data_IF_835951378564
#
_entry.id   IF_835951378564
#
_cell.length_a   1.000
_cell.length_b   1.000
_cell.length_c   1.000
_cell.angle_alpha   90.00
_cell.angle_beta   90.00
_cell.angle_gamma   90.00
#
_symmetry.space_group_name_H-M   'P 1'
#
loop_
_entity.id
_entity.type
_entity.pdbx_description
1 polymer ?
#
# COMPACT_ATOMS: atom_id res chain seq x y z
N UNK A 1 -33.07 22.97 29.51
CA UNK A 1 -31.61 22.91 28.82
C UNK A 1 -31.14 22.07 28.12
N UNK A 2 -31.29 20.97 28.28
CA UNK A 2 -30.71 19.69 27.07
C UNK A 2 -31.44 19.86 25.91
N UNK A 3 -32.78 20.01 26.13
CA UNK A 3 -33.61 20.21 24.39
C UNK A 3 -33.43 21.50 23.95
N UNK A 4 -32.95 22.82 24.37
CA UNK A 4 -32.30 24.11 24.06
C UNK A 4 -31.05 23.99 23.15
N UNK A 5 -30.25 23.06 23.77
CA UNK A 5 -28.87 22.67 23.01
C UNK A 5 -29.17 21.74 21.94
N UNK A 6 -30.20 20.92 22.00
CA UNK A 6 -29.97 20.20 20.85
C UNK A 6 -30.40 20.43 19.43
N UNK A 7 -31.49 21.38 19.55
CA UNK A 7 -32.09 22.05 19.08
C UNK A 7 -31.18 23.44 18.34
N UNK A 8 -30.22 23.55 19.26
CA UNK A 8 -29.01 24.52 18.73
C UNK A 8 -28.20 23.60 18.40
N UNK A 9 -27.73 22.37 18.49
CA UNK A 9 -27.11 21.72 17.45
C UNK A 9 -27.30 21.18 16.00
N UNK A 10 -29.26 20.77 15.96
CA UNK A 10 -29.60 20.80 15.01
C UNK A 10 -29.67 22.10 13.63
N UNK A 11 -29.97 22.93 14.41
CA UNK A 11 -29.83 24.68 13.53
C UNK A 11 -28.48 24.81 13.19
N UNK A 12 -27.36 24.31 13.99
CA UNK A 12 -25.86 24.67 13.46
C UNK A 12 -25.98 24.52 12.01
N UNK A 13 -25.11 25.69 11.40
CA UNK A 13 -24.99 25.22 9.86
C UNK A 13 -23.33 25.12 9.94
N UNK A 14 -23.59 23.54 9.80
CA UNK A 14 -22.07 22.36 9.17
C UNK A 14 -21.13 23.26 8.43
N UNK A 15 -22.34 23.28 6.63
CA UNK A 15 -21.45 24.28 5.79
C UNK A 15 -20.62 25.58 5.72
N UNK A 16 -21.27 26.10 6.41
CA UNK A 16 -20.33 27.62 6.92
C UNK A 16 -19.55 27.36 8.32
N UNK A 17 -19.36 26.40 9.24
CA UNK A 17 -18.51 26.05 10.05
C UNK A 17 -17.00 26.03 9.34
N UNK A 18 -16.34 27.23 9.45
CA UNK A 18 -14.82 26.58 8.32
C UNK A 18 -14.03 25.54 9.29
N UNK A 19 -14.28 26.35 10.78
CA UNK A 19 -13.47 25.10 11.69
C UNK A 19 -13.83 23.79 12.00
N UNK A 20 -15.05 23.12 11.69
CA UNK A 20 -15.44 22.12 11.38
C UNK A 20 -15.23 21.25 9.76
N UNK A 21 -15.20 21.95 8.91
CA UNK A 21 -14.73 21.89 7.65
C UNK A 21 -12.90 21.81 7.43
N UNK A 22 -12.49 22.67 8.32
CA UNK A 22 -11.17 21.81 8.89
C UNK A 22 -10.49 20.47 9.31
N UNK A 23 -11.10 20.90 10.34
CA UNK A 23 -11.19 19.15 10.80
C UNK A 23 -11.98 17.82 10.39
N UNK A 24 -12.69 18.13 9.76
CA UNK A 24 -13.35 16.78 8.74
C UNK A 24 -12.26 16.64 7.69
N UNK A 25 -11.22 17.87 6.68
CA UNK A 25 -10.67 17.46 5.97
C UNK A 25 -9.18 16.84 6.80
N UNK A 26 -9.18 17.21 8.34
CA UNK A 26 -8.27 15.95 8.83
C UNK A 26 -7.97 14.55 9.48
N UNK A 27 -9.68 14.54 9.53
CA UNK A 27 -9.94 12.96 10.28
C UNK A 27 -10.36 11.84 8.36
N UNK A 28 -9.54 10.75 8.82
CA UNK A 28 -9.94 9.78 8.00
C UNK A 28 -11.13 8.49 8.54
N UNK A 29 -12.27 8.62 7.70
CA UNK A 29 -13.03 7.67 7.93
C UNK A 29 -12.78 6.44 7.57
N UNK A 30 -12.56 5.33 8.69
CA UNK A 30 -12.28 3.68 8.06
C UNK A 30 -13.37 3.39 6.44
N UNK A 31 -13.24 3.05 5.79
CA UNK A 31 -13.89 2.32 4.59
C UNK A 31 -14.57 1.08 5.57
N UNK A 32 -15.59 1.15 5.78
CA UNK A 32 -16.54 0.37 6.37
C UNK A 32 -17.35 0.32 7.25
N UNK A 33 -17.50 2.00 7.72
CA UNK A 33 -18.07 2.35 8.43
C UNK A 33 -19.50 3.10 7.50
N UNK A 34 -20.43 3.42 8.50
CA UNK A 34 -21.13 4.25 7.65
C UNK A 34 -21.26 5.73 7.72
N UNK A 35 -20.72 6.50 6.63
CA UNK A 35 -19.97 7.23 6.41
C UNK A 35 -20.70 8.89 7.15
N UNK A 36 -21.97 8.51 7.04
CA UNK A 36 -23.23 8.87 7.70
C UNK A 36 -23.38 9.22 9.19
N UNK A 37 -23.28 8.49 9.96
CA UNK A 37 -23.44 7.90 10.98
C UNK A 37 -22.05 8.70 11.52
N UNK A 38 -21.06 8.34 11.13
CA UNK A 38 -19.53 8.38 11.53
C UNK A 38 -19.29 10.21 11.47
N UNK A 39 -19.68 10.94 10.61
CA UNK A 39 -19.84 12.38 10.63
C UNK A 39 -20.86 12.58 11.64
N UNK A 40 -22.06 12.16 11.68
CA UNK A 40 -23.02 12.81 12.62
C UNK A 40 -22.78 12.64 14.00
N UNK A 41 -21.65 11.48 14.70
CA UNK A 41 -20.66 10.83 16.16
C UNK A 41 -19.68 12.60 16.01
N UNK A 42 -18.98 12.44 14.91
CA UNK A 42 -18.04 13.58 14.83
C UNK A 42 -18.37 15.04 15.00
N UNK A 43 -19.82 15.30 14.49
CA UNK A 43 -20.06 16.94 14.23
C UNK A 43 -20.93 16.74 15.97
N UNK A 44 -21.05 15.93 16.41
CA UNK A 44 -21.59 16.18 17.84
C UNK A 44 -20.23 16.14 18.98
N UNK A 45 -19.44 15.35 18.22
CA UNK A 45 -18.66 15.56 19.49
C UNK A 45 -17.89 17.08 19.23
N UNK A 46 -17.34 17.25 17.89
CA UNK A 46 -16.98 18.85 18.03
C UNK A 46 -18.08 19.95 18.29
N UNK A 47 -19.41 19.71 18.19
CA UNK A 47 -20.55 20.79 18.58
C UNK A 47 -20.15 20.72 20.12
N UNK A 48 -19.75 19.50 20.86
CA UNK A 48 -19.89 19.47 22.28
C UNK A 48 -18.79 19.94 22.69
N UNK A 49 -17.63 19.66 22.82
CA UNK A 49 -16.25 20.59 22.80
C UNK A 49 -16.14 21.67 22.47
N UNK A 50 -16.18 22.31 21.42
CA UNK A 50 -16.01 23.80 20.97
C UNK A 50 -17.07 24.74 20.63
N UNK A 51 -18.39 24.37 20.99
CA UNK A 51 -19.51 25.44 20.76
C UNK A 51 -20.35 25.43 22.17
N UNK A 52 -20.79 24.37 22.34
CA UNK A 52 -21.78 24.22 23.79
C UNK A 52 -21.63 22.81 24.31
N UNK A 53 -21.01 23.03 25.69
CA UNK A 53 -20.20 21.76 26.70
C UNK A 53 -21.69 20.91 27.15
N UNK A 54 -22.92 21.72 26.97
CA UNK A 54 -24.31 21.18 27.72
C UNK A 54 -24.34 19.84 26.63
N UNK A 55 -24.59 19.92 25.68
CA UNK A 55 -24.93 18.99 24.26
C UNK A 55 -24.36 17.54 25.28
N UNK A 56 -25.42 16.88 25.25
CA UNK A 56 -25.65 15.29 25.75
C UNK A 56 -25.16 14.86 24.28
N UNK A 57 -23.88 13.70 24.21
CA UNK A 57 -23.38 12.79 23.16
C UNK A 57 -24.45 12.02 23.02
N UNK A 58 -25.36 11.46 24.06
CA UNK A 58 -26.14 10.14 23.29
C UNK A 58 -27.38 11.53 22.82
N UNK A 59 -28.06 10.58 21.48
CA UNK A 59 -29.16 11.58 20.89
C UNK A 59 -30.51 11.32 21.64
N UNK A 60 -31.14 12.46 21.87
CA UNK A 60 -32.57 12.07 22.79
C UNK A 60 -33.50 11.23 21.65
N UNK A 61 -33.10 10.16 21.70
CA UNK A 61 -34.06 9.66 20.94
C UNK A 61 -34.95 9.20 21.70
N UNK A 62 -36.23 9.68 20.20
CA UNK A 62 -37.94 9.14 20.14
C UNK A 62 -37.28 7.44 20.97
N UNK A 63 -39.13 7.20 21.77
CA UNK A 63 -39.06 6.13 22.61
C UNK A 63 -38.74 5.22 21.32
N UNK A 64 -37.94 3.90 22.23
CA UNK A 64 -36.96 2.56 21.61
C UNK A 64 -37.86 1.86 20.84
N UNK A 65 -38.19 1.48 19.46
CA UNK A 65 -38.17 0.72 18.78
C UNK A 65 -37.53 -0.57 19.57
N UNK A 66 -38.04 -1.08 19.72
CA UNK A 66 -37.44 -2.00 20.38
C UNK A 66 -36.35 -3.62 19.99
N UNK A 67 -35.61 -2.98 18.80
CA UNK A 67 -34.94 -3.76 17.58
C UNK A 67 -33.33 -3.89 18.61
N UNK A 68 -33.07 -3.23 19.75
CA UNK A 68 -31.35 -2.99 19.47
C UNK A 68 -31.03 -4.34 20.58
N UNK A 69 -31.13 -5.57 21.01
CA UNK A 69 -30.57 -6.39 21.50
C UNK A 69 -29.87 -7.52 20.67
N UNK A 70 -30.00 -8.18 19.40
CA UNK A 70 -29.03 -8.08 18.03
C UNK A 70 -28.05 -7.51 17.42
N UNK A 71 -27.71 -6.13 17.56
CA UNK A 71 -26.94 -5.64 16.86
C UNK A 71 -25.49 -5.70 17.95
N UNK A 72 -26.00 -5.53 19.02
CA UNK A 72 -24.75 -5.76 19.82
C UNK A 72 -23.28 -7.29 19.70
N UNK A 73 -24.56 -8.39 19.81
CA UNK A 73 -23.82 -9.71 19.57
C UNK A 73 -22.90 -10.02 18.02
N UNK A 74 -22.89 -9.48 17.09
CA UNK A 74 -22.31 -9.15 15.52
C UNK A 74 -21.34 -8.40 15.88
N UNK A 75 -20.93 -7.08 16.50
CA UNK A 75 -19.85 -5.98 16.53
C UNK A 75 -19.00 -6.83 17.48
N UNK A 76 -19.19 -7.79 18.71
CA UNK A 76 -18.10 -8.01 19.18
C UNK A 76 -17.80 -9.44 19.16
N UNK A 77 -18.54 -10.04 18.39
CA UNK A 77 -18.21 -11.59 17.30
C UNK A 77 -16.79 -10.74 16.29
N UNK A 78 -17.26 -9.61 15.55
CA UNK A 78 -16.14 -9.28 14.45
C UNK A 78 -15.22 -8.59 14.94
N UNK A 79 -14.73 -7.74 16.44
CA UNK A 79 -14.00 -7.23 16.98
C UNK A 79 -12.85 -8.48 17.53
N UNK A 80 -13.59 -9.43 17.88
CA UNK A 80 -12.86 -10.68 17.79
C UNK A 80 -11.96 -11.80 16.96
N UNK A 81 -12.36 -11.83 15.74
CA UNK A 81 -11.85 -11.97 14.54
C UNK A 81 -10.93 -11.37 14.20
N UNK A 82 -11.34 -9.94 14.02
CA UNK A 82 -10.61 -9.22 13.48
C UNK A 82 -9.38 -9.04 14.36
N UNK A 83 -9.12 -8.61 15.66
CA UNK A 83 -8.22 -8.99 16.73
C UNK A 83 -7.31 -9.78 16.43
N UNK A 84 -7.97 -11.45 16.39
CA UNK A 84 -7.32 -12.82 15.88
C UNK A 84 -6.32 -12.48 14.99
N UNK A 85 -7.15 -11.97 13.66
CA UNK A 85 -6.60 -12.31 12.70
C UNK A 85 -5.28 -11.45 12.06
N UNK A 86 -5.27 -10.21 12.92
CA UNK A 86 -4.04 -9.26 13.20
C UNK A 86 -3.20 -9.98 13.96
N UNK A 87 -3.41 -10.77 15.04
CA UNK A 87 -2.08 -11.49 15.85
C UNK A 87 -1.82 -12.47 14.80
N UNK A 88 -2.63 -13.21 13.75
CA UNK A 88 -2.15 -14.05 13.27
C UNK A 88 -1.04 -13.64 11.70
N UNK A 89 -1.91 -12.49 11.14
CA UNK A 89 -0.76 -11.69 10.58
C UNK A 89 0.24 -11.13 11.02
N UNK A 90 0.27 -10.64 12.32
CA UNK A 90 2.22 -10.03 12.83
C UNK A 90 2.66 -11.80 13.10
N UNK A 91 2.14 -12.70 12.96
CA UNK A 91 3.25 -14.06 13.52
C UNK A 91 3.44 -14.38 12.20
N UNK A 92 2.88 -14.61 10.88
CA UNK A 92 3.22 -14.35 9.28
C UNK A 92 4.25 -13.62 9.18
N UNK A 93 4.55 -12.13 9.60
CA UNK A 93 5.33 -11.23 9.58
C UNK A 93 6.46 -11.27 10.38
N UNK A 94 6.24 -12.21 11.52
CA UNK A 94 7.67 -12.32 12.07
C UNK A 94 8.15 -13.80 11.82
N UNK A 95 7.43 -14.47 11.48
CA UNK A 95 7.98 -15.83 10.64
C UNK A 95 8.66 -15.43 9.89
N UNK A 96 8.84 -14.52 8.83
CA UNK A 96 9.18 -13.81 7.56
C UNK A 96 10.46 -13.74 7.51
N UNK A 97 10.56 -12.74 9.23
CA UNK A 97 11.91 -12.06 9.38
C UNK A 97 12.83 -13.36 10.27
N UNK A 98 12.16 -14.58 10.48
CA UNK A 98 13.15 -15.70 11.22
C UNK A 98 13.79 -16.32 9.84
N UNK A 99 12.78 -16.28 9.00
CA UNK A 99 12.99 -17.30 7.64
C UNK A 99 14.15 -16.55 6.39
N UNK A 100 14.08 -15.33 6.76
CA UNK A 100 14.93 -14.48 6.20
C UNK A 100 16.46 -14.37 6.77
N UNK A 101 16.14 -14.56 8.44
CA UNK A 101 17.69 -14.86 8.82
C UNK A 101 18.01 -15.60 8.75
N UNK A 102 17.49 -16.83 8.55
CA UNK A 102 17.36 -18.57 8.46
C UNK A 102 18.42 -18.74 6.85
N UNK A 103 17.67 -17.92 6.10
CA UNK A 103 18.13 -17.77 4.69
C UNK A 103 19.47 -17.18 4.54
N UNK A 104 19.69 -15.86 5.42
CA UNK A 104 21.03 -15.85 5.39
C UNK A 104 22.37 -16.36 6.36
N UNK A 105 21.52 -17.15 6.82
CA UNK A 105 22.57 -18.54 7.65
C UNK A 105 22.88 -19.40 7.00
N UNK A 106 22.14 -19.81 5.95
CA UNK A 106 21.84 -21.07 5.32
C UNK A 106 23.29 -20.95 4.05
N UNK A 107 24.34 -21.73 4.11
CA UNK A 107 25.16 -21.57 3.35
C UNK A 107 24.62 -22.78 2.09
N UNK A 108 23.85 -23.91 2.07
CA UNK A 108 23.92 -24.87 1.21
C UNK A 108 22.35 -24.56 0.87
N UNK A 109 21.68 -25.96 1.26
CA UNK A 109 20.23 -26.32 0.87
C UNK A 109 19.07 -25.57 1.72
N UNK A 110 19.79 -25.58 2.87
CA UNK A 110 18.23 -24.68 3.56
C UNK A 110 17.96 -23.56 3.01
N UNK A 111 18.88 -22.87 2.62
CA UNK A 111 18.33 -21.63 1.68
C UNK A 111 16.92 -21.73 0.97
N UNK A 112 16.90 -22.65 -0.03
CA UNK A 112 15.57 -23.19 -0.58
C UNK A 112 14.31 -22.85 0.11
N UNK A 113 14.64 -23.55 0.84
CA UNK A 113 13.14 -23.76 2.13
C UNK A 113 13.08 -23.22 2.50
N UNK A 114 13.86 -21.69 3.26
CA UNK A 114 13.38 -20.43 3.82
C UNK A 114 13.22 -19.48 3.02
N UNK A 115 13.71 -19.61 1.63
CA UNK A 115 13.09 -18.87 0.80
C UNK A 115 11.51 -19.06 0.01
N UNK A 116 10.90 -20.37 -0.34
CA UNK A 116 9.86 -20.61 -0.77
C UNK A 116 9.15 -20.29 0.47
N UNK A 117 9.21 -20.94 2.19
CA UNK A 117 8.41 -20.81 3.14
C UNK A 117 7.95 -18.77 3.31
N UNK A 118 8.99 -18.28 3.44
CA UNK A 118 8.77 -16.78 3.47
C UNK A 118 8.03 -16.42 1.77
N UNK A 119 7.80 -16.58 1.19
CA UNK A 119 7.04 -16.48 -0.62
C UNK A 119 5.83 -16.69 0.13
N UNK A 120 5.56 -17.79 0.45
CA UNK A 120 4.17 -18.43 0.75
C UNK A 120 3.60 -18.03 2.30
N UNK A 121 4.16 -17.83 3.05
CA UNK A 121 3.67 -16.64 4.56
C UNK A 121 3.51 -15.69 4.13
N UNK A 122 4.70 -14.52 3.40
CA UNK A 122 3.87 -13.42 2.54
C UNK A 122 2.60 -13.17 1.78
N UNK A 123 2.71 -14.22 0.71
CA UNK A 123 1.43 -14.26 0.24
C UNK A 123 0.09 -14.57 0.88
N UNK A 124 0.39 -15.59 2.04
CA UNK A 124 -0.87 -15.96 3.31
C UNK A 124 -1.11 -14.35 3.91
N UNK A 125 -0.15 -13.27 4.20
CA UNK A 125 -0.62 -12.29 5.01
C UNK A 125 -0.88 -11.34 3.74
N UNK A 126 -0.61 -11.44 3.01
CA UNK A 126 -1.33 -10.34 1.61
C UNK A 126 -3.01 -10.86 1.69
N UNK A 127 -3.18 -12.07 1.60
CA UNK A 127 -4.88 -12.86 1.80
C UNK A 127 -5.26 -11.98 2.85
N UNK A 128 -4.65 -12.24 3.99
CA UNK A 128 -5.49 -12.32 5.14
C UNK A 128 -5.53 -10.65 5.42
N UNK A 129 -4.56 -9.71 5.03
CA UNK A 129 -4.76 -8.37 4.70
C UNK A 129 -6.34 -7.89 4.11
N UNK A 130 -5.97 -8.38 2.97
CA UNK A 130 -7.29 -7.99 2.09
C UNK A 130 -8.69 -8.47 2.70
N UNK A 131 -8.52 -9.98 3.25
CA UNK A 131 -9.87 -10.39 4.44
C UNK A 131 -10.62 -9.76 5.43
N UNK A 132 -9.04 -9.51 5.78
CA UNK A 132 -9.41 -8.02 7.35
C UNK A 132 -9.74 -6.55 6.85
N UNK A 133 -9.20 -6.22 5.58
CA UNK A 133 -9.53 -4.83 5.33
C UNK A 133 -10.93 -4.52 4.38
N UNK A 134 -10.99 -5.37 3.20
CA UNK A 134 -12.54 -5.11 2.93
C UNK A 134 -13.35 -6.45 3.23
N UNK A 135 -13.23 -7.35 3.91
CA UNK A 135 -14.36 -8.43 4.04
C UNK A 135 -14.72 -9.48 3.14
N UNK A 136 -15.59 -10.04 2.70
CA UNK A 136 -16.04 -10.57 1.60
C UNK A 136 -15.79 -10.15 0.42
N UNK A 137 -14.97 -11.12 -0.56
CA UNK A 137 -14.58 -10.66 -2.00
C UNK A 137 -16.36 -10.47 -2.50
N UNK A 138 -16.38 -9.14 -3.17
CA UNK A 138 -17.42 -8.81 -3.99
C UNK A 138 -16.76 -8.78 -5.14
N UNK A 139 -17.87 -9.64 -6.13
CA UNK A 139 -17.81 -9.76 -8.39
C UNK A 139 -18.12 -7.87 -8.88
N UNK A 140 -17.88 -7.17 -7.91
CA UNK A 140 -18.10 -5.34 -8.96
C UNK A 140 -17.16 -4.83 -9.20
N UNK A 141 -17.24 -3.91 -9.98
CA UNK A 141 -16.05 -3.16 -10.53
C UNK A 141 -15.57 -2.22 -9.50
N UNK A 142 -16.22 -1.95 -8.63
CA UNK A 142 -15.91 -1.22 -7.12
C UNK A 142 -14.97 -1.72 -6.38
N UNK A 143 -15.41 -2.96 -6.27
CA UNK A 143 -14.45 -3.95 -5.21
C UNK A 143 -13.19 -3.55 -6.23
N UNK A 144 -13.52 -4.24 -7.11
CA UNK A 144 -11.65 -4.57 -7.72
C UNK A 144 -11.19 -3.06 -7.87
N UNK A 145 -11.53 -1.94 -8.41
CA UNK A 145 -10.96 -0.48 -7.84
C UNK A 145 -10.08 -0.13 -6.27
N UNK A 146 -10.68 -0.64 -5.64
CA UNK A 146 -10.23 -0.56 -3.74
C UNK A 146 -8.79 -1.54 -3.72
N UNK A 147 -9.54 -2.91 -4.61
CA UNK A 147 -8.04 -3.81 -4.35
C UNK A 147 -7.34 -3.25 -5.43
N UNK A 148 -7.58 -2.83 -6.48
CA UNK A 148 -5.84 -2.08 -7.27
C UNK A 148 -5.66 -0.90 -6.89
N UNK A 149 -5.97 -0.01 -5.58
CA UNK A 149 -5.75 1.36 -5.04
C UNK A 149 -4.58 0.62 -4.20
N UNK A 150 -4.97 -0.42 -3.20
CA UNK A 150 -4.34 -1.20 -2.28
C UNK A 150 -2.74 -1.64 -2.33
N UNK A 151 -1.64 -1.27 -2.24
CA UNK A 151 -0.58 -1.66 -2.04
C UNK A 151 -0.48 -3.16 -2.25
N UNK A 152 -0.79 -3.38 -1.06
CA UNK A 152 -0.62 -5.26 -0.31
C UNK A 152 -1.46 -5.84 -1.26
N UNK A 153 -2.09 -5.53 -2.15
CA UNK A 153 -2.86 -7.02 -3.45
C UNK A 153 -1.39 -6.56 -4.60
N UNK A 154 -0.91 -5.59 -4.53
CA UNK A 154 0.41 -5.74 -5.82
C UNK A 154 1.39 -6.79 -5.73
N UNK A 155 1.43 -6.99 -4.30
CA UNK A 155 2.27 -8.06 -3.67
C UNK A 155 2.05 -9.02 -3.80
N UNK A 156 1.07 -9.72 -4.18
CA UNK A 156 0.22 -10.71 -4.46
C UNK A 156 1.26 -11.92 -5.86
N UNK A 157 1.20 -10.40 -6.97
CA UNK A 157 1.87 -10.91 -7.99
C UNK A 157 3.25 -11.24 -7.69
N UNK A 158 3.84 -10.11 -7.09
CA UNK A 158 5.12 -10.36 -6.56
C UNK A 158 5.77 -12.12 -6.26
N UNK A 159 4.59 -12.11 -4.98
CA UNK A 159 4.97 -13.53 -4.54
C UNK A 159 4.87 -14.61 -4.95
N UNK A 160 3.66 -14.37 -6.17
CA UNK A 160 2.97 -15.47 -7.00
C UNK A 160 4.69 -15.74 -7.76
N UNK A 161 5.28 -14.84 -8.71
CA UNK A 161 6.44 -14.95 -9.04
C UNK A 161 7.81 -15.46 -8.25
N UNK A 162 7.75 -14.98 -7.38
CA UNK A 162 8.57 -15.81 -6.43
C UNK A 162 8.87 -16.77 -5.67
N UNK A 163 7.35 -17.53 -5.85
CA UNK A 163 7.19 -18.90 -5.35
C UNK A 163 7.85 -20.27 -7.20
N UNK A 164 7.70 -19.19 -7.70
CA UNK A 164 8.50 -19.78 -9.13
C UNK A 164 10.00 -19.82 -9.25
N UNK A 165 10.49 -18.50 -8.81
CA UNK A 165 11.23 -18.61 -8.72
C UNK A 165 12.63 -19.46 -8.16
N UNK A 166 14.12 -19.13 -8.51
CA UNK A 166 14.71 -20.05 -7.69
C UNK A 166 15.26 -19.06 -6.88
N UNK A 167 15.94 -19.71 -5.96
CA UNK A 167 16.38 -18.58 -4.04
C UNK A 167 17.33 -17.46 -4.57
N UNK A 168 16.66 -15.91 -4.60
CA UNK A 168 17.27 -14.54 -4.92
C UNK A 168 17.74 -14.00 -3.51
N UNK A 169 18.19 -13.28 -3.40
CA UNK A 169 18.62 -12.44 -2.45
C UNK A 169 17.67 -10.94 -2.13
N UNK A 170 18.18 -10.80 -3.39
CA UNK A 170 17.14 -9.07 -3.68
C UNK A 170 15.88 -9.24 -2.95
N UNK A 171 14.72 -10.44 -3.81
CA UNK A 171 13.76 -10.74 -2.65
C UNK A 171 13.34 -11.18 -1.21
N UNK A 172 14.46 -11.63 -0.74
CA UNK A 172 14.43 -11.61 1.11
C UNK A 172 14.36 -10.41 1.25
N UNK A 173 15.16 -9.62 0.72
CA UNK A 173 15.48 -8.31 1.89
C UNK A 173 14.60 -7.61 1.38
N UNK A 174 13.40 -7.55 0.23
CA UNK A 174 12.47 -7.04 0.41
C UNK A 174 11.51 -7.30 1.09
N UNK A 175 10.73 -8.37 1.33
CA UNK A 175 10.18 -9.28 2.62
C UNK A 175 10.51 -8.68 4.08
N UNK A 176 12.09 -8.90 4.13
CA UNK A 176 12.50 -8.59 5.17
C UNK A 176 12.15 -6.84 6.10
N UNK A 177 12.32 -6.52 5.08
CA UNK A 177 12.32 -5.12 5.42
C UNK A 177 10.86 -4.86 5.37
N UNK A 178 9.84 -5.45 4.47
CA UNK A 178 8.12 -5.04 4.84
C UNK A 178 8.20 -5.50 6.03
N UNK A 179 8.64 -6.72 6.45
CA UNK A 179 8.06 -7.35 7.22
C UNK A 179 8.20 -6.78 8.53
N UNK A 180 9.94 -6.52 8.92
CA UNK A 180 10.28 -5.52 10.11
C UNK A 180 9.03 -4.07 9.89
N UNK A 181 9.03 -3.61 9.29
CA UNK A 181 8.30 -1.88 9.09
C UNK A 181 7.15 -2.81 9.81
N UNK A 182 6.13 -3.61 9.26
CA UNK A 182 4.93 -3.97 9.78
C UNK A 182 5.15 -4.52 11.42
N UNK A 183 5.77 -5.62 12.53
CA UNK A 183 6.18 -5.54 13.10
C UNK A 183 6.51 -4.72 14.02
N UNK A 184 7.36 -3.56 13.49
CA UNK A 184 7.73 -2.85 14.31
C UNK A 184 6.19 -1.74 14.73
N UNK A 185 5.70 -1.62 13.29
CA UNK A 185 4.32 -0.64 13.54
C UNK A 185 3.42 -1.38 15.15
N UNK A 186 2.93 -2.84 14.34
CA UNK A 186 2.21 -3.50 15.34
C UNK A 186 2.96 -3.38 17.18
N UNK A 187 4.24 -3.82 17.04
CA UNK A 187 4.77 -3.94 18.40
C UNK A 187 4.78 -2.29 19.63
N UNK A 188 4.65 -1.23 18.57
CA UNK A 188 4.72 -0.19 19.14
C UNK A 188 3.18 0.39 19.53
N UNK A 189 2.34 0.31 18.44
CA UNK A 189 1.35 1.01 18.61
C UNK A 189 0.06 -0.08 19.42
N UNK A 190 0.00 -1.51 19.79
CA UNK A 190 -1.11 -2.51 19.70
C UNK A 190 -0.16 -3.03 21.34
N UNK A 191 0.87 -3.89 20.97
CA UNK A 191 1.30 -5.04 21.67
C UNK A 191 1.71 -4.68 22.98
N UNK A 192 2.82 -4.05 22.77
CA UNK A 192 3.77 -3.24 24.20
C UNK A 192 3.45 -2.67 24.76
N UNK A 193 2.65 -1.48 24.67
CA UNK A 193 2.03 -0.67 25.60
C UNK A 193 0.90 -1.46 26.27
N UNK A 194 0.05 -2.77 25.84
CA UNK A 194 -0.91 -3.04 26.33
C UNK A 194 -0.26 -4.31 27.21
N UNK A 195 0.66 -4.93 26.97
CA UNK A 195 1.20 -6.39 27.70
C UNK A 195 2.21 -6.17 28.37
N UNK A 196 3.54 -4.90 27.86
CA UNK A 196 4.29 -4.50 28.91
C UNK A 196 5.19 -3.02 28.97
N UNK A 197 4.62 -2.42 29.41
CA UNK A 197 4.52 -0.74 29.37
C UNK A 197 6.10 -0.22 29.53
N UNK A 198 7.02 -1.11 30.27
CA UNK A 198 8.03 -1.10 30.78
C UNK A 198 8.73 -1.43 29.62
N UNK A 199 8.66 -2.30 28.76
CA UNK A 199 9.31 -2.85 27.78
C UNK A 199 9.00 -1.91 26.59
N UNK A 200 7.90 -1.30 26.83
CA UNK A 200 7.45 -0.43 25.66
C UNK A 200 8.69 0.74 25.64
N UNK A 201 8.52 1.46 26.85
CA UNK A 201 9.02 3.17 26.76
C UNK A 201 11.00 2.75 26.39
N UNK A 202 11.56 1.19 27.05
CA UNK A 202 12.92 1.03 26.42
C UNK A 202 12.95 0.43 24.67
N UNK A 203 12.05 -0.12 24.48
CA UNK A 203 11.91 -0.29 22.72
C UNK A 203 11.50 1.18 21.90
N UNK A 204 10.38 1.60 22.23
CA UNK A 204 9.95 2.99 21.55
C UNK A 204 10.55 4.12 21.29
N UNK A 205 11.85 4.07 21.23
CA UNK A 205 12.55 5.18 20.48
C UNK A 205 13.56 4.50 19.06
N UNK A 206 13.74 2.55 19.45
CA UNK A 206 14.17 1.94 18.25
C UNK A 206 12.90 1.66 17.25
N UNK A 207 11.91 1.58 17.57
CA UNK A 207 10.45 1.27 16.69
C UNK A 207 10.06 2.53 16.33
N UNK A 208 9.85 3.40 17.10
CA UNK A 208 9.85 4.97 16.45
C UNK A 208 11.07 5.60 15.07
N UNK A 209 12.48 5.10 15.37
CA UNK A 209 13.46 5.20 14.43
C UNK A 209 12.78 4.33 13.20
N UNK A 210 12.23 3.03 13.25
CA UNK A 210 12.33 2.44 11.95
C UNK A 210 10.79 3.15 11.49
N UNK A 211 9.69 3.40 12.43
CA UNK A 211 8.41 4.12 11.67
C UNK A 211 8.90 5.65 11.13
N UNK A 212 9.53 6.47 11.66
CA UNK A 212 9.89 7.57 11.39
C UNK A 212 10.20 7.59 9.49
N UNK A 213 11.46 6.44 9.50
CA UNK A 213 12.10 5.79 8.43
C UNK A 213 11.19 5.22 7.38
N UNK A 214 10.12 4.71 7.55
CA UNK A 214 8.93 4.27 6.69
C UNK A 214 8.88 4.62 5.26
N UNK A 215 8.49 5.55 5.10
CA UNK A 215 8.36 6.34 3.88
C UNK A 215 9.78 6.13 2.75
N UNK A 216 10.93 6.49 3.42
CA UNK A 216 12.32 5.68 3.25
C UNK A 216 12.77 4.85 2.47
N UNK A 217 12.14 3.79 3.37
CA UNK A 217 12.32 2.65 3.39
C UNK A 217 11.35 2.06 2.12
N UNK A 218 10.56 2.61 2.22
CA UNK A 218 9.21 2.49 0.85
C UNK A 218 9.56 2.24 -0.27
N UNK A 219 10.23 4.02 -0.85
CA UNK A 219 11.19 4.49 -2.03
C UNK A 219 12.26 3.45 -1.96
N UNK A 220 13.11 2.83 -1.16
CA UNK A 220 14.14 2.27 -1.36
C UNK A 220 13.29 0.65 -1.72
N UNK A 221 12.92 0.47 -1.25
CA UNK A 221 11.86 -0.85 -1.56
C UNK A 221 11.38 -0.63 -2.84
N UNK A 222 10.98 0.25 -3.23
CA UNK A 222 10.46 0.47 -4.94
C UNK A 222 11.51 0.50 -5.63
N UNK A 223 12.58 0.45 -5.42
CA UNK A 223 14.32 0.63 -6.08
C UNK A 223 14.85 -0.45 -6.18
N UNK A 224 14.77 -1.58 -5.07
CA UNK A 224 14.90 -2.72 -5.32
C UNK A 224 13.48 -3.62 -6.01
N UNK A 225 12.74 -3.89 -5.98
CA UNK A 225 11.81 -4.16 -6.73
C UNK A 225 11.85 -3.75 -8.64
N UNK A 226 12.29 -2.80 -8.75
CA UNK A 226 13.12 -2.43 -9.93
C UNK A 226 14.15 -3.46 -10.13
N UNK A 227 15.26 -2.62 -9.55
CA UNK A 227 16.70 -4.13 -9.33
C UNK A 227 16.51 -5.37 -9.70
N UNK A 228 15.36 -5.82 -9.01
CA UNK A 228 14.91 -7.19 -9.64
C UNK A 228 14.31 -7.46 -10.79
N UNK A 229 13.82 -6.53 -11.27
CA UNK A 229 12.84 -6.92 -12.89
C UNK A 229 13.77 -6.95 -13.93
N UNK A 230 14.98 -6.14 -13.89
CA UNK A 230 16.24 -6.07 -14.34
C UNK A 230 17.26 -7.44 -14.44
N UNK A 231 17.08 -8.22 -13.01
CA UNK A 231 17.76 -9.18 -13.01
C UNK A 231 17.47 -10.06 -13.59
N UNK A 232 15.62 -10.07 -13.15
CA UNK A 232 15.24 -11.30 -14.41
C UNK A 232 15.60 -10.82 -16.07
N UNK A 233 15.26 -9.86 -15.89
CA UNK A 233 15.89 -9.46 -17.64
C UNK A 233 17.14 -10.18 -18.40
N UNK A 234 18.05 -9.39 -17.44
CA UNK A 234 19.33 -10.20 -17.40
C UNK A 234 19.69 -12.31 -17.35
N UNK A 235 18.91 -12.41 -16.42
CA UNK A 235 18.76 -13.92 -16.32
C UNK A 235 18.25 -14.58 -17.66
N UNK A 236 17.10 -13.78 -18.98
CA UNK A 236 17.08 -14.10 -19.98
C UNK A 236 18.37 -15.02 -20.65
N UNK A 237 19.42 -14.22 -20.83
CA UNK A 237 20.28 -14.79 -21.19
C UNK A 237 20.98 -15.69 -20.46
N UNK A 238 20.81 -16.21 -19.33
CA UNK A 238 20.90 -17.68 -18.75
C UNK A 238 20.62 -18.68 -19.12
N UNK A 239 20.87 -19.65 -18.65
CA UNK A 239 19.98 -21.28 -19.16
C UNK A 239 19.12 -21.63 -18.46
N UNK A 240 19.16 -21.01 -17.17
CA UNK A 240 17.87 -21.32 -16.43
C UNK A 240 16.78 -19.56 -16.84
N UNK A 241 16.27 -19.64 -17.71
CA UNK A 241 15.22 -19.09 -18.51
C UNK A 241 13.84 -19.19 -17.89
N UNK A 242 13.13 -18.09 -16.86
CA UNK A 242 11.75 -18.55 -16.79
C UNK A 242 11.01 -17.37 -17.23
N UNK A 243 10.82 -17.28 -18.69
CA UNK A 243 10.32 -16.36 -19.48
C UNK A 243 8.74 -16.03 -18.62
N UNK A 244 7.88 -17.04 -18.12
CA UNK A 244 6.69 -16.81 -17.16
C UNK A 244 7.26 -15.33 -16.35
N UNK A 245 8.17 -16.01 -15.06
CA UNK A 245 8.34 -15.31 -13.92
C UNK A 245 8.48 -13.76 -14.30
N UNK A 246 9.34 -13.83 -15.22
CA UNK A 246 9.96 -12.46 -16.03
C UNK A 246 8.21 -11.86 -16.36
N UNK A 247 7.59 -12.61 -17.72
CA UNK A 247 6.25 -11.53 -17.79
C UNK A 247 5.34 -11.14 -15.96
N UNK A 248 5.03 -11.99 -15.37
CA UNK A 248 4.32 -11.81 -14.21
C UNK A 248 4.92 -10.83 -13.29
N UNK A 249 5.97 -10.53 -13.31
CA UNK A 249 6.95 -9.49 -12.35
C UNK A 249 6.77 -8.43 -13.12
N UNK A 250 6.97 -8.41 -14.42
CA UNK A 250 6.88 -6.72 -14.93
C UNK A 250 5.43 -6.27 -15.26
N UNK A 251 4.61 -7.28 -14.98
CA UNK A 251 2.88 -7.05 -15.05
C UNK A 251 2.36 -6.52 -13.22
N UNK A 252 3.77 -6.68 -12.36
CA UNK A 252 3.45 -6.60 -11.43
C UNK A 252 4.24 -4.77 -11.50
N UNK A 253 5.48 -4.84 -11.58
CA UNK A 253 5.77 -3.62 -11.93
C UNK A 253 5.11 -1.99 -12.63
N UNK A 254 4.57 -2.74 -13.68
CA UNK A 254 3.83 -1.89 -14.65
C UNK A 254 2.42 -1.84 -13.37
N UNK A 255 2.18 -2.65 -12.55
CA UNK A 255 0.52 -2.38 -11.64
C UNK A 255 0.96 -1.37 -10.58
N UNK A 256 2.37 -1.18 -9.94
CA UNK A 256 3.34 -0.57 -9.40
C UNK A 256 3.07 0.92 -9.73
N UNK A 257 3.46 1.27 -10.99
CA UNK A 257 3.96 2.38 -11.97
C UNK A 257 2.98 3.36 -11.90
N UNK A 258 1.33 2.44 -12.03
CA UNK A 258 0.33 3.29 -12.27
C UNK A 258 -0.27 3.37 -10.79
N UNK A 259 -0.09 2.44 -9.84
CA UNK A 259 -0.71 3.16 -8.77
C UNK A 259 -0.46 3.35 -7.17
N UNK A 260 1.09 3.23 -7.22
CA UNK A 260 1.88 3.38 -6.05
C UNK A 260 2.80 5.24 -6.76
N UNK A 261 3.04 5.84 -6.02
CA UNK A 261 3.65 6.88 -5.94
C UNK A 261 5.33 6.68 -5.68
N UNK A 262 5.55 5.69 -4.77
CA UNK A 262 6.75 5.23 -4.90
C UNK A 262 7.39 4.53 -5.97
N UNK A 263 6.52 3.30 -6.42
CA UNK A 263 6.90 2.79 -7.73
C UNK A 263 6.94 4.13 -8.73
N UNK A 264 6.88 4.82 -9.07
CA UNK A 264 6.71 5.69 -10.36
C UNK A 264 8.40 7.20 -9.63
N UNK A 265 8.16 7.27 -8.61
CA UNK A 265 9.84 8.17 -7.94
C UNK A 265 10.67 7.36 -8.16
N UNK A 266 10.56 5.79 -7.96
CA UNK A 266 11.98 4.60 -8.56
C UNK A 266 11.91 4.77 -9.48
N UNK A 267 10.84 4.53 -10.70
CA UNK A 267 11.22 5.10 -12.08
C UNK A 267 12.11 6.29 -12.64
N UNK A 268 11.50 7.16 -11.80
CA UNK A 268 11.91 8.44 -12.26
C UNK A 268 13.24 8.64 -12.19
N UNK A 269 13.47 8.31 -10.79
CA UNK A 269 15.25 7.61 -10.18
C UNK A 269 16.19 7.40 -11.15
N UNK A 270 15.68 6.08 -12.11
CA UNK A 270 16.26 5.27 -12.38
C UNK A 270 16.26 5.99 -14.06
N UNK A 271 15.05 6.78 -14.15
CA UNK A 271 15.49 7.42 -15.93
C UNK A 271 16.78 8.76 -15.55
N UNK A 272 16.81 9.40 -14.10
CA UNK A 272 17.85 10.31 -14.02
C UNK A 272 19.19 9.99 -14.08
N UNK A 273 19.24 8.65 -13.05
CA UNK A 273 21.03 7.96 -13.15
C UNK A 273 21.04 7.40 -14.38
N UNK A 274 20.11 6.54 -15.32
CA UNK A 274 20.35 6.63 -17.09
C UNK A 274 20.52 7.74 -17.87
N UNK A 275 19.99 9.05 -17.73
CA UNK A 275 20.59 9.99 -18.36
C UNK A 275 21.60 10.63 -17.99
N UNK A 276 22.14 10.68 -16.94
CA UNK A 276 23.07 11.25 -16.02
C UNK A 276 24.02 10.11 -16.45
N UNK A 277 24.29 8.93 -16.60
CA UNK A 277 25.33 8.28 -17.21
C UNK A 277 25.73 7.84 -18.39
N UNK A 278 24.51 7.56 -19.38
CA UNK A 278 24.42 7.38 -20.69
C UNK A 278 24.50 9.01 -21.62
N UNK A 279 24.01 9.84 -21.13
CA UNK A 279 24.08 11.04 -21.78
C UNK A 279 25.37 12.05 -21.27
N UNK A 280 25.75 11.82 -20.40
CA UNK A 280 27.28 12.41 -19.78
C UNK A 280 28.42 12.63 -21.33
N UNK A 281 28.97 13.60 -20.94
CA UNK A 281 29.77 13.78 -21.99
C UNK A 281 31.18 12.79 -22.39
N UNK A 282 31.41 12.03 -21.22
CA UNK A 282 32.30 10.97 -21.85
C UNK A 282 31.34 9.52 -21.89
N UNK A 283 30.25 9.76 -22.24
CA UNK A 283 29.69 8.11 -22.93
C UNK A 283 29.74 8.41 -24.52
N UNK A 284 30.02 7.60 -25.56
CA UNK A 284 30.55 7.22 -26.81
C UNK A 284 29.09 7.90 -27.50
N UNK A 285 29.48 8.86 -28.44
CA UNK A 285 28.05 9.52 -28.84
C UNK A 285 26.95 8.87 -29.74
N UNK A 286 27.54 7.43 -30.18
CA UNK A 286 27.21 6.39 -30.53
C UNK A 286 25.80 5.72 -29.06
N UNK A 287 26.13 5.70 -28.31
CA UNK A 287 25.42 5.10 -26.87
C UNK A 287 24.64 6.36 -26.79
N UNK A 288 24.66 7.67 -26.86
CA UNK A 288 24.17 8.37 -26.75
C UNK A 288 22.32 8.51 -27.71
N UNK A 289 22.97 8.07 -29.03
CA UNK A 289 22.16 8.27 -29.84
C UNK A 289 21.33 6.78 -29.66
N UNK A 290 22.10 6.02 -29.17
CA UNK A 290 21.09 4.40 -29.20
C UNK A 290 20.32 4.86 -27.93
N UNK A 291 20.25 5.45 -26.90
CA UNK A 291 19.62 5.83 -25.61
C UNK A 291 18.79 6.31 -26.27
N UNK A 292 18.90 7.48 -26.85
CA UNK A 292 17.90 8.64 -27.07
C UNK A 292 16.74 8.75 -28.10
N UNK A 293 17.04 7.25 -29.27
CA UNK A 293 16.14 6.75 -29.92
C UNK A 293 15.46 5.49 -29.57
N UNK A 294 15.85 4.63 -28.05
CA UNK A 294 15.22 4.12 -27.46
C UNK A 294 14.24 4.44 -26.49
N UNK A 295 14.53 5.84 -26.13
CA UNK A 295 13.92 6.71 -24.97
C UNK A 295 12.66 7.21 -25.75
N UNK A 296 13.43 7.74 -26.79
CA UNK A 296 12.00 8.26 -27.67
C UNK A 296 10.51 7.23 -28.13
N UNK A 297 11.44 5.76 -28.33
CA UNK A 297 10.11 4.91 -28.98
C UNK A 297 9.45 4.47 -27.47
N UNK A 298 10.11 4.51 -26.31
CA UNK A 298 9.19 4.27 -25.27
C UNK A 298 8.27 5.18 -24.81
N UNK A 299 8.57 6.42 -24.97
CA UNK A 299 7.57 7.50 -24.64
C UNK A 299 6.72 7.68 -25.93
N UNK A 300 6.96 7.20 -27.36
CA UNK A 300 5.65 6.89 -27.97
C UNK A 300 4.89 6.07 -27.91
N UNK A 301 5.26 5.02 -27.03
CA UNK A 301 4.08 3.82 -26.32
C UNK A 301 3.65 4.14 -25.48
N UNK A 302 3.61 5.23 -24.63
CA UNK A 302 3.21 5.69 -23.30
C UNK A 302 2.22 6.87 -23.42
N UNK A 303 2.48 7.58 -24.17
CA UNK A 303 1.61 8.89 -24.58
C UNK A 303 1.08 8.98 -25.24
N UNK A 304 -0.65 8.95 -25.06
CA UNK A 304 -1.94 8.93 -26.20
C UNK A 304 -1.77 10.00 -26.30
N UNK A 305 -1.77 11.19 -26.40
CA UNK A 305 -1.17 12.45 -26.73
C UNK A 305 -0.24 12.80 -27.85
N UNK A 306 0.69 12.08 -27.52
CA UNK A 306 1.80 12.28 -29.21
C UNK A 306 1.48 10.87 -29.79
N UNK A 307 1.07 9.99 -29.40
CA UNK A 307 0.14 8.75 -30.12
C UNK A 307 -0.40 9.67 -31.06
N UNK A 308 -2.03 10.61 -30.87
CA UNK A 308 -2.63 11.06 -31.41
C UNK A 308 -1.62 12.17 -32.13
N UNK A 309 -1.42 13.05 -32.09
CA UNK A 309 -0.32 14.10 -32.76
C UNK A 309 0.61 13.45 -33.60
N UNK A 310 0.98 12.18 -33.52
CA UNK A 310 1.54 11.31 -34.85
C UNK A 310 0.62 10.94 -36.35
N UNK A 311 -0.42 10.72 -35.64
CA UNK A 311 -1.42 9.54 -36.03
C UNK A 311 -2.14 11.04 -37.16
N UNK A 312 -2.33 12.53 -36.66
CA UNK A 312 -2.76 13.34 -37.42
C UNK A 312 -1.65 14.35 -37.96
N UNK A 313 -0.48 13.81 -37.87
CA UNK A 313 0.67 14.18 -38.68
C UNK A 313 0.42 13.04 -39.65
N UNK A 314 0.62 12.22 -39.94
CA UNK A 314 0.64 11.23 -40.99
C UNK A 314 -0.60 11.00 -41.73
N UNK A 315 -1.75 11.57 -41.04
CA UNK A 315 -2.97 11.78 -42.28
C UNK A 315 -2.43 13.11 -43.14
N UNK A 316 -2.32 14.36 -42.39
CA UNK A 316 -1.66 15.42 -43.33
C UNK A 316 -0.29 15.35 -44.40
N UNK A 317 0.33 14.39 -43.88
CA UNK A 317 1.59 13.98 -45.11
C UNK A 317 0.82 13.68 -45.75
N UNK A 318 -0.38 12.25 -46.16
CA UNK A 318 -0.75 11.59 -47.42
C UNK A 318 -1.75 13.12 -48.02
N UNK A 319 -1.75 14.08 -47.75
CA UNK A 319 -2.99 14.60 -48.27
C UNK A 319 -2.32 15.43 -49.34
N UNK A 320 -0.89 15.89 -49.53
CA UNK A 320 -0.30 16.78 -50.09
C UNK A 320 0.78 16.66 -51.61
N UNK A 321 0.06 15.37 -51.98
CA UNK A 321 0.46 14.71 -53.00
C UNK A 321 -0.64 15.18 -53.85
N UNK A 322 -0.74 16.40 -54.63
CA UNK A 322 -1.63 16.80 -55.93
C UNK A 322 -0.52 17.61 -56.52
#
# INVERSE_FOLDING_TARGET
MALAAEKAFLAHDWDADKAWQSRLAQIFIANGVDHDTAIAKLKRKYYQSDINEELSLTPTSEPPVSSSKQQSGTLEFNRRVLIGSNYVRLGLYSLNILLGIGYLMSFSSGSYFCFKYMMVSSLLGCFLHIGITYGKPKFNVEFAQLLFVDEETHFILMYLAMIMCSPMLLPVINVMVRSSLFVASSLDNAILPMYSPTLHAKASPFLNMVIIRKFALCNWLATVDLAIGFVFLFELLSSSRQLLVLMIFWQYLRIRYMFSSAGRQAFQRLGATLDSWLLSSRSPAIVQTAYRKVQSYAYSLVDPEQAKTRQSQYQNSRCNVM
#
